data_IF_779788354949
#
_entry.id   IF_779788354949
#
_cell.length_a   1.000
_cell.length_b   1.000
_cell.length_c   1.000
_cell.angle_alpha   90.00
_cell.angle_beta   90.00
_cell.angle_gamma   90.00
#
_symmetry.space_group_name_H-M   'P 1'
#
loop_
_entity.id
_entity.type
_entity.pdbx_description
1 polymer ?
#
# COMPACT_ATOMS: atom_id res chain seq x y z
N UNK A 1 14.04 10.49 11.68
CA UNK A 1 13.21 9.93 10.85
C UNK A 1 13.32 10.01 9.56
N UNK A 2 14.23 8.40 9.26
CA UNK A 2 14.54 8.85 7.79
C UNK A 2 13.88 7.93 6.81
N UNK A 3 12.87 8.85 6.20
CA UNK A 3 11.75 8.28 5.02
C UNK A 3 12.65 8.24 3.78
N UNK A 4 12.82 6.92 3.37
CA UNK A 4 13.12 6.21 2.48
C UNK A 4 12.26 6.45 1.09
N UNK A 5 12.48 7.38 0.07
CA UNK A 5 11.93 7.62 -1.04
C UNK A 5 12.21 6.16 -1.88
N UNK A 6 11.08 5.36 -2.45
CA UNK A 6 10.96 4.26 -3.80
C UNK A 6 11.14 4.57 -4.81
N UNK A 7 11.89 4.37 -5.61
CA UNK A 7 12.10 4.61 -7.39
C UNK A 7 11.35 3.63 -7.55
N UNK A 8 11.19 3.55 -8.92
CA UNK A 8 10.35 2.87 -9.79
C UNK A 8 10.76 1.61 -9.53
N UNK A 9 12.18 1.09 -9.55
CA UNK A 9 12.99 -0.32 -9.48
C UNK A 9 12.78 -0.34 -8.00
N UNK A 10 13.12 -0.14 -7.36
CA UNK A 10 12.30 -0.01 -5.47
C UNK A 10 10.69 -0.81 -5.69
N UNK A 11 10.12 -0.45 -6.67
CA UNK A 11 8.60 -0.84 -6.43
C UNK A 11 8.13 -1.85 -7.45
N UNK A 12 9.15 -2.22 -8.38
CA UNK A 12 9.39 -3.53 -9.00
C UNK A 12 9.70 -4.50 -8.26
N UNK A 13 10.76 -4.51 -7.83
CA UNK A 13 11.64 -5.30 -6.93
C UNK A 13 10.54 -5.49 -5.44
N UNK A 14 9.63 -4.42 -5.34
CA UNK A 14 8.66 -5.15 -3.90
C UNK A 14 7.62 -6.06 -4.42
N UNK A 15 7.39 -5.89 -5.98
CA UNK A 15 6.50 -6.51 -6.07
C UNK A 15 7.01 -7.90 -6.41
N UNK A 16 7.86 -7.87 -7.15
CA UNK A 16 8.69 -9.51 -7.27
C UNK A 16 9.22 -10.26 -5.92
N UNK A 17 9.54 -9.35 -4.78
CA UNK A 17 9.58 -10.23 -3.40
C UNK A 17 8.25 -10.70 -2.82
N UNK A 18 7.57 -9.94 -3.13
CA UNK A 18 6.19 -10.15 -2.71
C UNK A 18 5.73 -11.47 -3.39
N UNK A 19 5.61 -11.16 -4.51
CA UNK A 19 4.91 -12.53 -5.44
C UNK A 19 5.65 -14.02 -5.03
N UNK A 20 7.43 -13.93 -4.69
CA UNK A 20 7.89 -15.39 -4.09
C UNK A 20 7.50 -15.24 -2.53
N UNK A 21 7.21 -14.44 -2.18
CA UNK A 21 7.07 -15.03 -0.19
C UNK A 21 5.46 -14.62 -0.16
N UNK A 22 4.62 -14.76 -0.89
CA UNK A 22 3.09 -14.79 -0.89
C UNK A 22 2.65 -16.23 -0.98
N UNK A 23 3.29 -17.36 -1.54
CA UNK A 23 3.18 -18.86 -0.95
C UNK A 23 2.18 -19.08 -2.48
N UNK A 24 2.18 -18.25 -2.67
CA UNK A 24 1.04 -18.50 -4.04
C UNK A 24 -0.20 -17.43 -4.06
N UNK A 25 -0.28 -16.92 -3.13
CA UNK A 25 -1.74 -15.53 -2.77
C UNK A 25 -1.14 -14.40 -3.26
N UNK A 26 -1.35 -13.62 -2.43
CA UNK A 26 -1.21 -11.85 -2.62
C UNK A 26 -1.74 -11.49 -3.82
N UNK A 27 -2.17 -11.76 -4.52
CA UNK A 27 -2.53 -10.95 -6.27
C UNK A 27 -2.18 -11.28 -7.32
N UNK A 28 -2.02 -10.80 -8.04
CA UNK A 28 -1.54 -10.74 -10.03
C UNK A 28 -0.18 -9.49 -9.21
N UNK A 29 1.24 -10.11 -9.71
CA UNK A 29 1.90 -9.61 -9.73
C UNK A 29 2.03 -8.40 -11.58
N UNK A 30 1.23 -9.08 -12.16
CA UNK A 30 1.36 -8.01 -13.44
C UNK A 30 0.51 -6.56 -13.35
N UNK A 31 -0.65 -6.91 -12.07
CA UNK A 31 -1.69 -6.08 -11.56
C UNK A 31 -0.71 -4.82 -10.81
N UNK A 32 0.24 -5.72 -9.93
CA UNK A 32 1.19 -4.74 -9.01
C UNK A 32 2.26 -4.02 -10.35
N UNK A 33 2.90 -4.53 -10.98
CA UNK A 33 3.76 -3.99 -11.88
C UNK A 33 3.21 -2.38 -12.56
N UNK A 34 1.42 -2.97 -13.20
CA UNK A 34 0.81 -1.34 -13.52
C UNK A 34 0.72 -0.44 -12.65
N UNK A 35 0.06 -0.26 -11.27
CA UNK A 35 0.14 -0.01 -10.11
C UNK A 35 1.80 0.83 -10.11
N UNK A 36 2.82 0.34 -9.90
CA UNK A 36 4.24 1.01 -9.84
C UNK A 36 4.43 1.82 -10.97
N UNK A 37 4.55 1.54 -12.68
CA UNK A 37 4.28 2.42 -13.52
C UNK A 37 3.37 3.09 -13.40
N UNK A 38 2.18 3.11 -13.07
CA UNK A 38 1.32 4.34 -12.86
C UNK A 38 1.66 5.42 -11.82
N UNK A 39 2.11 4.95 -10.41
CA UNK A 39 2.59 5.89 -10.00
C UNK A 39 3.79 6.96 -10.13
N UNK A 40 4.87 6.37 -11.02
CA UNK A 40 5.80 6.13 -11.18
C UNK A 40 5.89 7.94 -12.38
N UNK A 41 4.61 7.43 -13.79
CA UNK A 41 4.57 8.18 -14.09
C UNK A 41 3.36 9.30 -13.89
N UNK A 42 2.99 9.15 -12.74
CA UNK A 42 2.39 10.46 -11.83
C UNK A 42 2.65 11.30 -11.48
N UNK A 43 4.13 10.59 -11.00
CA UNK A 43 4.96 11.95 -10.22
C UNK A 43 4.96 11.59 -8.50
N UNK A 44 4.54 10.45 -8.45
CA UNK A 44 4.03 10.05 -6.94
C UNK A 44 5.36 9.74 -6.84
N UNK A 45 5.79 9.81 -5.20
CA UNK A 45 6.54 9.90 -4.34
C UNK A 45 6.28 8.51 -3.23
N UNK A 46 6.14 6.93 -3.43
CA UNK A 46 6.12 6.21 -2.34
C UNK A 46 7.44 6.36 -1.46
N UNK A 47 6.80 6.74 0.10
CA UNK A 47 7.73 6.49 1.09
C UNK A 47 7.43 5.47 2.37
N UNK A 48 9.00 4.73 2.14
CA UNK A 48 9.11 3.94 3.36
C UNK A 48 9.57 4.27 4.93
N UNK A 49 9.23 3.42 5.63
CA UNK A 49 9.66 4.25 7.11
C UNK A 49 9.89 2.48 7.86
N UNK A 50 11.20 2.91 8.61
CA UNK A 50 11.27 1.83 9.15
C UNK A 50 10.37 1.65 10.90
N UNK A 51 9.62 0.68 11.34
CA UNK A 51 9.12 0.68 12.60
C UNK A 51 9.73 0.76 13.55
N UNK A 52 11.10 1.19 13.62
CA UNK A 52 11.85 2.01 15.12
C UNK A 52 11.78 3.44 15.21
N UNK A 53 10.90 4.02 13.67
CA UNK A 53 11.23 5.78 13.38
C UNK A 53 9.67 5.94 13.38
N UNK A 54 8.85 5.30 13.61
CA UNK A 54 7.38 5.23 14.27
C UNK A 54 7.14 6.08 15.32
N UNK A 55 6.67 6.88 15.62
CA UNK A 55 6.77 7.51 17.33
C UNK A 55 5.26 6.27 17.72
N UNK A 56 6.10 5.96 19.09
CA UNK A 56 4.76 5.24 19.75
C UNK A 56 3.18 5.22 19.91
N UNK A 57 2.66 6.46 19.78
CA UNK A 57 1.66 7.19 19.59
C UNK A 57 1.27 7.59 17.82
N UNK A 58 1.61 6.78 17.25
CA UNK A 58 1.54 7.21 15.85
C UNK A 58 0.09 5.64 15.38
N UNK A 59 -1.45 6.70 14.64
CA UNK A 59 -1.84 5.57 14.10
C UNK A 59 -1.78 5.13 13.05
N UNK A 60 -1.60 3.31 12.91
CA UNK A 60 -0.82 3.27 11.36
C UNK A 60 -2.18 2.14 11.04
N UNK A 61 -2.67 2.12 10.08
CA UNK A 61 -3.84 1.75 8.93
C UNK A 61 -3.55 0.47 8.48
N UNK A 62 -3.91 -0.43 9.06
CA UNK A 62 -3.87 -1.97 7.75
C UNK A 62 -4.94 -1.83 6.79
N UNK A 63 -4.32 -1.53 5.77
CA UNK A 63 -5.32 -1.72 4.20
C UNK A 63 -5.53 -3.19 3.59
N UNK A 64 -6.16 -3.42 3.43
CA UNK A 64 -6.34 -4.94 2.44
C UNK A 64 -7.15 -4.74 1.41
N UNK A 65 -7.29 -5.20 0.33
CA UNK A 65 -8.86 -5.07 -0.78
C UNK A 65 -9.06 -6.72 -0.60
N UNK A 66 -10.31 -7.21 -0.12
CA UNK A 66 -10.74 -8.25 0.18
C UNK A 66 -12.35 -8.41 -1.32
N UNK A 67 -11.70 -8.80 -2.17
CA UNK A 67 -12.80 -8.74 -3.36
C UNK A 67 -12.61 -10.26 -3.82
N UNK A 68 -13.63 -10.96 -4.52
CA UNK A 68 -13.59 -12.12 -5.76
C UNK A 68 -12.27 -11.87 -6.96
N UNK A 69 -11.77 -12.45 -7.23
CA UNK A 69 -10.33 -12.68 -8.20
C UNK A 69 -11.43 -12.46 -9.78
N UNK A 70 -12.67 -13.00 -9.76
CA UNK A 70 -13.47 -12.67 -10.78
C UNK A 70 -14.39 -11.44 -11.67
N UNK A 71 -14.22 -10.60 -11.14
CA UNK A 71 -15.38 -9.53 -11.02
C UNK A 71 -15.37 -8.44 -11.01
N UNK A 72 -14.53 -7.48 -10.49
CA UNK A 72 -14.21 -5.89 -10.76
C UNK A 72 -12.63 -5.77 -10.47
N UNK A 73 -12.34 -4.64 -10.83
CA UNK A 73 -11.03 -3.77 -10.97
C UNK A 73 -10.87 -3.25 -9.58
N UNK A 74 -9.77 -3.10 -9.52
CA UNK A 74 -9.70 -2.17 -8.00
C UNK A 74 -10.04 -0.89 -8.29
N UNK A 75 -10.74 -0.66 -7.33
CA UNK A 75 -10.89 1.14 -7.02
C UNK A 75 -10.39 1.50 -6.13
N UNK A 76 -9.36 2.33 -6.19
CA UNK A 76 -8.50 3.16 -5.15
C UNK A 76 -9.14 4.29 -4.49
N UNK A 77 -10.80 5.00 -5.67
CA UNK A 77 -11.08 5.92 -4.91
C UNK A 77 -11.60 6.19 -3.70
N UNK A 78 -12.50 4.44 -3.77
CA UNK A 78 -13.30 3.64 -2.86
C UNK A 78 -12.44 3.54 -1.61
N UNK A 79 -11.46 2.74 -2.07
CA UNK A 79 -10.32 2.77 -1.11
C UNK A 79 -9.98 3.95 0.10
N UNK A 80 -9.81 4.80 -0.79
CA UNK A 80 -9.59 6.17 0.27
C UNK A 80 -10.29 6.62 0.38
N UNK A 81 -11.50 6.93 -0.28
CA UNK A 81 -12.92 7.35 0.64
C UNK A 81 -12.99 6.90 2.09
N UNK A 82 -12.60 5.14 1.87
CA UNK A 82 -13.00 4.89 3.28
C UNK A 82 -11.99 4.81 4.54
N UNK A 83 -10.78 5.10 4.06
CA UNK A 83 -10.30 5.46 4.82
C UNK A 83 -10.04 6.72 5.53
N UNK A 84 -11.15 7.46 5.15
CA UNK A 84 -11.48 8.93 4.85
C UNK A 84 -12.01 8.94 5.96
N UNK A 85 -13.34 8.45 5.88
CA UNK A 85 -14.81 7.99 6.26
C UNK A 85 -14.27 7.69 7.62
N UNK A 86 -13.45 6.61 7.89
CA UNK A 86 -12.60 6.27 9.30
C UNK A 86 -12.05 7.16 10.18
N UNK A 87 -11.44 7.89 9.39
CA UNK A 87 -10.78 9.15 10.05
C UNK A 87 -11.70 9.91 11.09
N UNK A 88 -12.47 10.61 10.09
CA UNK A 88 -13.56 11.23 10.48
C UNK A 88 -14.23 10.50 11.50
N UNK A 89 -15.07 9.28 11.07
CA UNK A 89 -15.98 8.41 12.44
C UNK A 89 -14.86 8.63 13.66
N UNK A 90 -13.61 8.24 13.65
CA UNK A 90 -13.02 7.93 14.94
C UNK A 90 -11.83 8.81 15.84
N UNK A 91 -11.85 10.29 14.95
CA UNK A 91 -11.37 11.25 15.54
C UNK A 91 -10.05 10.65 15.44
N UNK A 92 -9.40 10.31 14.40
CA UNK A 92 -7.51 10.41 14.34
C UNK A 92 -7.42 10.39 13.13
N UNK A 93 -5.74 10.82 12.84
CA UNK A 93 -5.18 10.43 11.16
C UNK A 93 -4.23 9.37 11.20
N UNK A 94 -4.11 8.99 9.88
CA UNK A 94 -3.13 7.59 9.69
C UNK A 94 -1.98 8.55 9.32
N UNK A 95 -1.09 7.95 10.37
CA UNK A 95 0.23 8.69 10.15
C UNK A 95 0.74 7.71 9.25
N UNK A 96 0.93 6.58 8.68
CA UNK A 96 0.86 5.21 7.88
C UNK A 96 -0.09 4.14 7.34
N UNK A 97 0.10 3.58 6.21
CA UNK A 97 0.06 2.45 5.76
C UNK A 97 0.57 1.45 6.14
N UNK A 98 0.04 -0.33 6.21
CA UNK A 98 0.68 -1.17 6.46
C UNK A 98 -0.34 -1.84 5.75
N UNK A 99 0.37 -3.05 4.67
CA UNK A 99 -0.07 -3.97 4.11
C UNK A 99 -0.54 -5.24 5.04
N UNK A 100 -1.71 -6.04 4.73
CA UNK A 100 -1.82 -6.69 5.37
C UNK A 100 -1.42 -8.01 5.48
N UNK A 101 -0.96 -8.46 4.14
CA UNK A 101 0.38 -9.72 3.96
C UNK A 101 1.62 -9.58 3.08
N UNK A 102 2.22 -10.32 2.82
CA UNK A 102 3.32 -10.39 1.97
C UNK A 102 2.75 -10.34 0.40
#
# INVERSE_FOLDING_TARGET
>A
MKLENLNLQNLLDLVDGAAIFSAGGGGDPETGYRIAHKLASEGYTVRLVAPSEVPDNAKIVNFACVGATTTVEYDADAAVKALRILEDYADFSAYATIPVEL
#
